data_IF_335276061112
#
_entry.id   IF_335276061112
#
_cell.length_a   1.000
_cell.length_b   1.000
_cell.length_c   1.000
_cell.angle_alpha   90.00
_cell.angle_beta   90.00
_cell.angle_gamma   90.00
#
_symmetry.space_group_name_H-M   'P 1'
#
loop_
_entity.id
_entity.type
_entity.pdbx_description
1 polymer ?
#
# COMPACT_ATOMS: atom_id res chain seq x y z
N UNK A 1 11.57 34.42 7.18
CA UNK A 1 10.09 33.99 6.67
C UNK A 1 9.62 32.47 7.16
N UNK A 2 8.79 32.54 8.39
CA UNK A 2 7.99 31.63 8.89
C UNK A 2 7.25 30.67 7.50
N UNK A 3 7.19 29.23 7.62
CA UNK A 3 7.06 28.90 6.46
C UNK A 3 5.15 28.52 6.88
N UNK A 4 4.60 28.62 5.66
CA UNK A 4 2.41 28.89 6.17
C UNK A 4 2.56 27.16 5.56
N UNK A 5 2.08 26.62 6.33
CA UNK A 5 1.69 25.40 6.10
C UNK A 5 0.44 25.32 5.25
N UNK A 6 0.75 24.26 4.22
CA UNK A 6 -0.77 24.21 3.29
C UNK A 6 -1.54 23.14 3.46
N UNK A 7 -2.77 23.58 4.01
CA UNK A 7 -3.89 22.31 4.66
C UNK A 7 -4.23 21.38 2.95
N UNK A 8 -4.02 21.65 1.66
CA UNK A 8 -4.48 21.42 0.80
C UNK A 8 -2.85 19.60 0.31
N UNK A 9 -1.88 20.39 1.08
CA UNK A 9 -1.35 18.84 0.74
C UNK A 9 -1.16 18.02 2.01
N UNK A 10 -2.20 18.64 3.35
CA UNK A 10 -2.14 17.38 4.13
C UNK A 10 -1.11 17.82 5.43
N UNK A 11 -0.09 19.12 5.24
CA UNK A 11 1.36 18.51 5.95
C UNK A 11 1.03 18.88 7.13
N UNK A 12 1.85 17.70 7.86
CA UNK A 12 1.75 17.76 9.86
C UNK A 12 3.24 17.49 9.80
N UNK A 13 4.15 18.24 9.90
CA UNK A 13 5.63 18.03 10.19
C UNK A 13 6.02 17.31 11.50
N UNK A 14 6.83 16.49 11.57
CA UNK A 14 7.37 16.27 12.80
C UNK A 14 8.14 16.82 13.31
N UNK A 15 7.52 17.79 14.95
CA UNK A 15 8.56 18.90 15.64
C UNK A 15 9.72 18.08 15.52
N UNK A 16 10.66 18.76 15.58
CA UNK A 16 12.38 18.14 15.92
C UNK A 16 12.53 17.32 16.91
N UNK A 17 11.92 16.80 17.52
CA UNK A 17 12.03 15.77 18.80
C UNK A 17 13.12 14.04 18.05
N UNK A 18 14.46 14.69 18.30
CA UNK A 18 15.49 13.74 17.96
C UNK A 18 14.82 12.06 18.37
N UNK A 19 14.17 11.92 19.83
CA UNK A 19 13.60 10.56 19.88
C UNK A 19 13.11 10.12 18.84
N UNK A 20 11.92 10.57 18.08
CA UNK A 20 10.95 9.78 17.17
C UNK A 20 11.76 9.61 16.00
N UNK A 21 12.26 10.46 14.97
CA UNK A 21 12.84 10.76 13.92
C UNK A 21 14.36 9.36 14.47
N UNK A 22 14.63 9.28 15.70
CA UNK A 22 15.61 8.32 15.66
C UNK A 22 15.23 7.00 16.44
N UNK A 23 13.75 7.34 16.87
CA UNK A 23 13.02 5.54 16.45
C UNK A 23 12.86 5.10 15.09
N UNK A 24 12.58 6.49 14.48
CA UNK A 24 12.36 5.73 13.33
C UNK A 24 13.37 4.76 12.45
N UNK A 25 14.32 5.76 12.40
CA UNK A 25 15.84 5.41 11.42
C UNK A 25 16.06 3.90 12.28
N UNK A 26 16.41 3.68 13.64
CA UNK A 26 15.89 2.72 14.39
C UNK A 26 15.33 1.37 13.45
N UNK A 27 14.47 1.78 13.44
CA UNK A 27 13.33 0.50 13.10
C UNK A 27 13.06 0.45 11.67
N UNK A 28 13.77 1.43 10.90
CA UNK A 28 13.67 1.04 9.56
C UNK A 28 14.97 0.01 8.85
N UNK A 29 15.16 -0.42 10.05
CA UNK A 29 16.61 -1.43 9.50
C UNK A 29 17.57 -0.48 8.17
N UNK A 30 17.67 0.36 8.12
CA UNK A 30 18.97 0.60 7.25
C UNK A 30 20.34 0.56 7.55
N UNK A 31 21.01 0.58 6.21
CA UNK A 31 22.35 0.54 6.67
C UNK A 31 22.56 1.59 5.36
N UNK A 32 24.02 1.45 5.50
CA UNK A 32 25.08 2.87 4.64
C UNK A 32 25.30 2.08 3.44
N UNK A 33 25.06 0.93 3.44
CA UNK A 33 24.35 0.65 1.46
C UNK A 33 23.08 0.74 1.09
N UNK A 34 22.45 1.07 1.83
CA UNK A 34 20.93 1.51 1.69
C UNK A 34 20.74 2.38 0.35
N UNK A 35 19.84 2.66 -0.45
CA UNK A 35 19.47 3.53 -1.27
C UNK A 35 18.05 3.99 -0.78
N UNK A 36 17.46 4.86 -0.48
CA UNK A 36 16.22 5.47 0.17
C UNK A 36 15.63 6.64 -0.93
N UNK A 37 14.38 6.21 -0.69
CA UNK A 37 12.94 6.75 -1.11
C UNK A 37 12.76 7.73 0.28
N UNK A 38 12.37 9.02 -0.04
CA UNK A 38 11.70 9.53 0.94
C UNK A 38 10.61 10.34 0.21
N UNK A 39 9.77 9.70 0.55
CA UNK A 39 8.14 10.48 0.09
C UNK A 39 7.51 11.66 0.99
N UNK A 40 7.57 13.01 -0.08
CA UNK A 40 7.29 14.45 0.89
C UNK A 40 8.45 14.24 2.45
N UNK A 41 9.57 15.03 1.75
CA UNK A 41 10.51 15.09 2.77
C UNK A 41 10.41 16.45 3.96
N UNK A 42 9.34 17.43 3.74
CA UNK A 42 8.68 18.44 3.82
C UNK A 42 9.80 19.49 4.45
N UNK A 43 9.88 19.80 5.21
CA UNK A 43 11.50 20.59 5.89
C UNK A 43 12.51 19.95 5.83
N UNK A 44 12.52 18.55 5.74
CA UNK A 44 13.73 17.83 5.86
C UNK A 44 14.54 17.47 6.82
N UNK A 45 13.35 17.69 7.84
CA UNK A 45 13.63 16.36 9.00
C UNK A 45 14.22 15.25 8.98
N UNK A 46 13.14 14.50 8.63
CA UNK A 46 13.83 13.04 8.70
C UNK A 46 15.19 12.77 7.06
N UNK A 47 15.09 13.33 6.32
CA UNK A 47 15.90 13.62 5.08
C UNK A 47 17.54 13.57 5.90
N UNK A 48 17.43 14.68 6.54
CA UNK A 48 18.48 15.14 7.62
C UNK A 48 19.26 14.04 8.22
N UNK A 49 18.59 12.84 8.49
CA UNK A 49 19.03 11.82 9.51
C UNK A 49 19.27 10.72 8.10
N UNK A 50 18.76 10.65 7.82
CA UNK A 50 18.77 9.49 6.50
C UNK A 50 20.18 9.80 5.59
N UNK A 51 20.45 11.08 4.83
CA UNK A 51 21.96 11.26 4.35
C UNK A 51 23.11 11.37 4.58
N UNK A 52 22.75 10.95 6.34
CA UNK A 52 24.09 10.74 7.24
C UNK A 52 24.41 9.12 7.35
N UNK A 53 23.59 8.30 6.92
CA UNK A 53 23.30 7.17 7.33
C UNK A 53 23.17 5.64 6.00
N UNK A 54 23.43 6.66 4.54
CA UNK A 54 23.00 5.21 3.51
C UNK A 54 23.31 5.90 2.68
N UNK A 55 23.78 4.91 1.80
CA UNK A 55 24.50 5.18 0.55
C UNK A 55 23.67 6.14 -0.17
N UNK A 56 22.50 6.53 -0.70
CA UNK A 56 21.85 7.42 -1.79
C UNK A 56 20.38 7.82 -1.01
N UNK A 57 20.10 8.94 -0.87
CA UNK A 57 18.86 9.42 -0.68
C UNK A 57 18.03 10.59 -1.78
N UNK A 58 16.84 9.77 -2.43
CA UNK A 58 16.26 10.25 -2.86
C UNK A 58 14.80 10.67 -2.52
N UNK A 59 14.37 11.65 -2.80
CA UNK A 59 13.38 12.80 -2.33
C UNK A 59 12.71 13.26 -3.13
N UNK A 60 11.15 13.26 -3.07
CA UNK A 60 9.52 13.10 -4.49
C UNK A 60 9.08 13.95 -3.19
N UNK A 61 9.30 15.55 -3.54
CA UNK A 61 8.40 16.58 -2.86
C UNK A 61 7.41 17.28 -3.96
N UNK A 62 6.26 17.41 -3.41
CA UNK A 62 5.09 18.38 -4.16
C UNK A 62 5.36 19.42 -4.40
N UNK A 63 5.86 20.12 -3.22
CA UNK A 63 5.40 21.73 -2.22
C UNK A 63 6.68 22.91 -3.39
N UNK A 64 6.56 22.83 -4.10
CA UNK A 64 7.11 24.33 -4.86
C UNK A 64 8.05 25.26 -3.66
N UNK A 65 7.24 25.51 -2.60
CA UNK A 65 7.85 26.33 -1.85
C UNK A 65 8.73 25.65 -0.86
N UNK A 66 8.97 24.50 -0.88
CA UNK A 66 10.21 23.74 0.02
C UNK A 66 11.50 23.43 -1.06
N UNK A 67 11.32 24.02 -1.94
CA UNK A 67 12.17 23.42 -3.33
C UNK A 67 13.67 24.00 -2.74
N UNK A 68 13.71 26.04 -2.77
CA UNK A 68 14.86 26.52 -2.43
C UNK A 68 15.34 25.80 -1.14
N UNK A 69 14.73 25.84 0.36
CA UNK A 69 15.10 25.32 1.31
C UNK A 69 15.64 24.23 1.90
N UNK A 70 15.10 23.16 0.98
CA UNK A 70 15.78 21.66 0.95
C UNK A 70 17.20 21.81 0.01
N UNK A 71 17.11 22.70 -1.08
CA UNK A 71 18.76 22.37 -1.90
C UNK A 71 19.77 23.41 -1.37
N UNK A 72 19.08 24.03 -1.05
CA UNK A 72 20.03 24.91 0.07
C UNK A 72 20.71 24.42 1.43
N UNK A 73 19.43 23.46 2.14
CA UNK A 73 19.60 22.39 3.21
C UNK A 73 20.69 21.51 2.31
N UNK A 74 20.54 21.15 1.77
CA UNK A 74 21.17 19.86 1.39
C UNK A 74 22.15 20.12 0.36
N UNK A 75 22.88 21.11 -0.09
CA UNK A 75 23.52 21.40 -1.36
C UNK A 75 24.94 20.95 -1.30
N UNK A 76 25.30 20.37 0.03
CA UNK A 76 26.88 19.80 0.17
C UNK A 76 26.85 18.64 0.50
N UNK A 77 25.41 17.72 0.04
CA UNK A 77 25.46 15.99 0.54
C UNK A 77 25.20 15.54 -1.26
N UNK A 78 26.19 14.81 -1.60
CA UNK A 78 26.70 14.39 -2.74
C UNK A 78 25.60 13.35 -2.53
N UNK A 79 24.64 12.81 -1.87
CA UNK A 79 24.01 11.48 -1.62
C UNK A 79 22.93 11.76 -1.83
N UNK A 80 22.27 13.00 -1.71
CA UNK A 80 20.70 13.47 -2.41
C UNK A 80 20.90 13.98 -3.41
N UNK A 81 19.33 13.21 -3.63
CA UNK A 81 18.84 13.79 -5.14
C UNK A 81 17.15 14.19 -4.77
N UNK A 82 16.95 15.68 -5.14
CA UNK A 82 15.56 16.22 -4.58
C UNK A 82 14.93 15.59 -6.63
N UNK A 83 13.41 15.62 -6.29
CA UNK A 83 12.60 15.56 -7.42
C UNK A 83 11.75 15.92 -7.18
N UNK A 84 11.44 17.32 -7.67
CA UNK A 84 10.11 18.17 -7.82
C UNK A 84 8.67 17.70 -8.21
N UNK A 85 8.45 16.99 -7.66
CA UNK A 85 6.62 16.51 -8.61
C UNK A 85 5.64 15.55 -7.56
N UNK A 86 4.31 15.65 -7.93
CA UNK A 86 3.62 14.17 -7.55
C UNK A 86 4.61 13.05 -7.62
N UNK A 87 4.29 11.96 -6.35
CA UNK A 87 4.72 11.09 -6.39
C UNK A 87 3.67 10.42 -7.20
N UNK A 88 3.01 10.23 -7.43
CA UNK A 88 1.56 9.16 -8.08
C UNK A 88 1.95 9.64 -9.57
N UNK A 89 2.68 10.56 -10.03
CA UNK A 89 3.11 11.45 -11.79
C UNK A 89 3.75 10.78 -11.80
N UNK A 90 5.42 10.68 -11.19
CA UNK A 90 6.57 10.91 -11.02
C UNK A 90 6.85 8.80 -11.28
N UNK A 91 7.81 9.21 -12.28
CA UNK A 91 8.30 7.53 -12.98
C UNK A 91 9.30 7.58 -12.02
N UNK A 92 9.50 6.56 -10.89
CA UNK A 92 10.21 6.48 -9.93
C UNK A 92 11.36 5.60 -10.60
N UNK A 93 10.96 4.93 -11.89
CA UNK A 93 12.74 3.80 -12.10
C UNK A 93 13.61 4.63 -12.43
N UNK A 94 13.36 6.04 -12.77
CA UNK A 94 14.89 6.86 -13.32
C UNK A 94 15.34 7.63 -12.23
N UNK A 95 14.68 7.14 -11.01
CA UNK A 95 15.24 7.48 -9.56
C UNK A 95 15.94 6.50 -8.54
N UNK A 96 14.97 5.79 -8.70
CA UNK A 96 15.12 4.51 -7.65
C UNK A 96 15.76 3.09 -8.45
N UNK A 97 17.35 2.62 -7.76
CA UNK A 97 17.45 0.69 -8.48
C UNK A 97 16.72 -0.17 -7.32
N UNK A 98 17.19 -0.84 -8.17
CA UNK A 98 16.66 -2.56 -7.30
C UNK A 98 17.29 -2.69 -5.64
N UNK A 99 16.22 -3.07 -4.51
CA UNK A 99 17.13 -2.99 -3.42
C UNK A 99 16.56 -1.79 -2.30
N UNK A 100 16.03 -0.88 -3.45
CA UNK A 100 15.34 0.66 -2.92
C UNK A 100 14.23 0.52 -1.54
N UNK A 101 14.70 1.16 -0.28
CA UNK A 101 13.86 1.40 0.69
C UNK A 101 13.33 2.69 0.28
N UNK A 102 11.52 2.70 0.90
CA UNK A 102 10.71 4.17 1.31
C UNK A 102 10.56 4.07 3.00
N UNK A 103 11.65 5.32 3.30
CA UNK A 103 11.25 5.78 4.67
C UNK A 103 10.31 6.81 4.52
N UNK A 104 9.09 7.17 4.96
CA UNK A 104 8.28 8.41 4.47
C UNK A 104 7.59 8.40 5.87
N UNK A 105 7.12 9.81 5.84
CA UNK A 105 6.01 10.27 6.51
C UNK A 105 4.87 11.16 5.84
N UNK A 106 4.16 9.89 5.03
CA UNK A 106 3.19 10.16 4.06
C UNK A 106 2.31 11.17 4.12
N UNK A 107 1.48 12.13 3.35
CA UNK A 107 0.13 12.87 3.91
C UNK A 107 -1.17 11.81 4.01
N UNK A 108 -1.76 11.94 4.71
CA UNK A 108 -2.65 11.27 5.13
C UNK A 108 -4.43 11.07 4.37
N UNK A 109 -4.18 12.10 3.56
CA UNK A 109 -5.15 12.07 2.44
C UNK A 109 -4.85 11.04 1.20
N UNK A 110 -3.74 10.92 1.17
CA UNK A 110 -3.53 9.63 0.23
C UNK A 110 -2.70 8.83 -0.04
N UNK A 111 -2.90 8.37 1.26
CA UNK A 111 -2.16 6.72 1.88
C UNK A 111 -2.43 6.05 1.07
N UNK A 112 -3.50 5.58 0.64
CA UNK A 112 -3.54 4.31 -0.54
C UNK A 112 -2.96 4.58 -1.69
N UNK A 113 -3.01 5.78 -2.48
CA UNK A 113 -2.56 5.70 -3.93
C UNK A 113 -1.25 6.20 -3.49
N UNK A 114 -0.49 6.30 -2.45
CA UNK A 114 0.86 6.14 -2.50
C UNK A 114 1.61 4.88 -2.29
N UNK A 115 0.51 4.10 -1.57
CA UNK A 115 0.77 2.75 -1.07
C UNK A 115 0.74 1.35 -2.44
N UNK A 116 -0.11 2.20 -3.06
CA UNK A 116 -0.51 1.07 -4.75
C UNK A 116 0.99 1.78 -4.80
N UNK A 117 1.15 3.14 -5.33
CA UNK A 117 2.46 3.63 -6.16
C UNK A 117 3.52 2.74 -6.03
N UNK A 118 3.84 2.35 -4.51
CA UNK A 118 4.66 1.59 -3.78
C UNK A 118 4.44 -0.03 -4.08
N UNK A 119 3.44 -0.30 -4.16
CA UNK A 119 3.31 -1.75 -5.00
C UNK A 119 3.71 -1.91 -6.67
N UNK A 120 3.06 -0.72 -7.40
CA UNK A 120 3.28 -1.22 -8.70
C UNK A 120 5.06 -1.16 -9.13
N UNK A 121 5.96 -0.71 -7.99
CA UNK A 121 7.21 -0.56 -8.18
C UNK A 121 8.38 -1.59 -7.19
N UNK A 122 7.40 -2.09 -6.82
CA UNK A 122 8.07 -3.63 -5.94
C UNK A 122 9.08 -4.34 -6.51
N UNK A 123 9.34 -4.24 -7.64
CA UNK A 123 10.15 -4.82 -8.52
C UNK A 123 11.77 -3.96 -8.11
N UNK A 124 11.83 -2.85 -7.72
CA UNK A 124 12.71 -2.05 -7.75
C UNK A 124 12.89 -1.91 -6.04
N UNK A 125 11.19 -1.46 -5.32
CA UNK A 125 11.21 -1.19 -3.79
C UNK A 125 11.40 -2.96 -2.93
N UNK A 126 12.22 -2.79 -2.06
CA UNK A 126 11.77 -4.01 -1.22
C UNK A 126 11.28 -4.01 -0.43
N UNK A 127 11.41 -2.68 0.81
CA UNK A 127 10.60 -2.14 1.68
C UNK A 127 9.85 -0.93 1.90
N UNK A 128 9.22 -1.16 2.75
CA UNK A 128 8.54 0.48 2.78
C UNK A 128 8.04 1.11 3.83
N UNK A 129 8.39 1.88 4.69
CA UNK A 129 8.62 1.86 6.39
C UNK A 129 8.04 3.50 5.73
N UNK A 130 6.64 3.77 6.50
CA UNK A 130 5.66 4.32 6.19
C UNK A 130 4.80 4.95 7.52
N UNK A 131 4.94 6.06 7.99
CA UNK A 131 4.04 6.90 8.64
C UNK A 131 2.54 6.73 8.05
N UNK A 132 1.09 6.51 8.64
CA UNK A 132 0.48 6.85 8.48
C UNK A 132 -0.66 7.36 9.34
N UNK A 133 -2.20 7.57 9.61
CA UNK A 133 -3.02 7.34 10.38
C UNK A 133 -2.85 6.87 11.59
N UNK A 134 -3.43 6.02 12.71
CA UNK A 134 -3.19 5.25 13.43
C UNK A 134 -4.14 4.13 12.54
N UNK A 135 -5.07 4.22 12.70
CA UNK A 135 -6.46 3.39 11.69
C UNK A 135 -6.13 2.78 10.51
N UNK A 136 -5.96 4.11 9.89
CA UNK A 136 -4.99 3.72 8.33
C UNK A 136 -3.78 1.97 8.82
N UNK A 137 -3.16 2.02 9.70
CA UNK A 137 -1.77 1.40 10.13
C UNK A 137 -2.41 0.26 10.84
N UNK A 138 -3.47 0.20 11.63
CA UNK A 138 -3.86 -0.55 12.27
C UNK A 138 -5.16 -1.65 11.09
N UNK A 139 -5.32 -1.18 10.07
CA UNK A 139 -6.04 -1.86 9.09
C UNK A 139 -5.68 -2.60 8.04
N UNK A 140 -4.10 -2.01 7.20
CA UNK A 140 -3.28 -2.74 6.63
C UNK A 140 -2.25 -3.50 7.34
N UNK A 141 -2.29 -3.56 8.83
CA UNK A 141 -1.61 -4.39 9.15
C UNK A 141 -2.52 -5.96 9.90
N UNK A 142 -3.67 -5.34 9.89
CA UNK A 142 -4.98 -6.52 10.20
C UNK A 142 -4.99 -7.74 9.56
N UNK A 143 -4.33 -8.97 10.30
CA UNK A 143 -4.38 -10.08 10.06
C UNK A 143 -6.49 -11.22 9.89
N UNK A 144 -7.08 -10.64 10.46
CA UNK A 144 -8.62 -10.55 10.63
C UNK A 144 -9.34 -9.70 11.12
N UNK A 145 -10.75 -9.56 10.92
CA UNK A 145 -11.94 -8.95 11.67
C UNK A 145 -12.08 -7.82 10.57
N UNK A 146 -12.58 -6.95 11.39
CA UNK A 146 -14.03 -5.52 10.66
C UNK A 146 -12.80 -4.66 9.99
N UNK A 147 -11.40 -4.39 10.60
CA UNK A 147 -10.22 -3.82 9.96
C UNK A 147 -9.76 -3.67 8.81
N UNK A 148 -10.04 -4.86 8.37
CA UNK A 148 -9.54 -6.19 7.24
C UNK A 148 -10.19 -5.07 5.70
N UNK A 149 -9.43 -4.82 4.74
CA UNK A 149 -10.55 -4.12 3.49
C UNK A 149 -9.44 -4.99 2.36
N UNK A 150 -9.82 -3.86 0.98
CA UNK A 150 -8.98 -4.41 -0.11
C UNK A 150 -7.78 -3.78 0.27
N UNK A 151 -7.32 -2.55 0.53
CA UNK A 151 -6.29 -2.80 0.85
C UNK A 151 -5.00 -3.54 2.04
N UNK A 152 -5.68 -4.23 3.11
CA UNK A 152 -5.49 -5.27 3.86
C UNK A 152 -4.75 -6.14 2.87
N UNK A 153 -5.62 -6.80 2.00
CA UNK A 153 -5.41 -7.60 0.87
C UNK A 153 -4.14 -7.68 -0.03
N UNK A 154 -4.26 -6.25 -0.66
CA UNK A 154 -3.48 -5.87 -1.67
C UNK A 154 -1.99 -5.95 -0.73
N UNK A 155 -1.70 -5.98 0.21
CA UNK A 155 -0.64 -5.52 1.18
C UNK A 155 -0.05 -7.29 1.30
N UNK A 156 -0.78 -7.94 1.50
CA UNK A 156 -0.75 -9.70 1.91
C UNK A 156 -0.79 -10.12 0.35
N UNK A 157 -1.40 -9.82 -0.75
CA UNK A 157 -0.94 -9.93 -1.85
C UNK A 157 0.57 -10.25 -2.66
N UNK A 158 1.12 -9.16 -2.15
CA UNK A 158 2.35 -8.64 -2.81
C UNK A 158 3.68 -8.61 -1.10
N UNK A 159 3.58 -8.78 -0.14
CA UNK A 159 4.45 -8.59 1.26
C UNK A 159 3.92 -9.06 2.52
N UNK A 160 4.30 -8.48 3.24
CA UNK A 160 3.60 -8.42 4.95
C UNK A 160 3.73 -7.44 5.17
N UNK A 161 2.94 -6.75 6.34
CA UNK A 161 3.13 -5.56 6.77
C UNK A 161 2.86 -5.94 8.13
N UNK A 162 3.86 -4.95 8.94
CA UNK A 162 3.42 -4.74 10.73
C UNK A 162 3.54 -3.42 11.33
N UNK A 163 3.11 -3.80 12.51
CA UNK A 163 3.00 -2.17 13.05
C UNK A 163 3.62 -2.55 13.88
N UNK A 164 4.75 -1.03 13.70
CA UNK A 164 5.87 -1.32 14.50
C UNK A 164 5.77 0.01 15.74
N UNK A 165 5.12 0.76 15.56
CA UNK A 165 4.80 1.82 17.21
C UNK A 165 3.61 2.69 16.55
N UNK A 166 3.29 2.97 17.55
CA UNK A 166 2.17 4.85 17.49
C UNK A 166 2.89 5.80 17.60
N UNK A 167 2.29 6.89 16.80
CA UNK A 167 3.19 8.28 17.24
C UNK A 167 2.24 9.07 17.37
N UNK A 168 2.32 10.01 19.02
CA UNK A 168 1.35 10.66 19.13
C UNK A 168 1.33 12.19 18.75
N UNK A 169 -0.12 12.38 18.68
CA UNK A 169 -0.11 13.46 18.12
C UNK A 169 0.27 14.91 17.74
N UNK A 170 0.72 14.60 19.68
CA UNK A 170 1.44 15.90 19.89
C UNK A 170 2.75 15.92 18.78
N UNK A 171 3.19 15.04 18.60
CA UNK A 171 4.93 15.05 17.98
C UNK A 171 5.20 16.09 16.22
N UNK A 172 3.55 16.23 16.14
CA UNK A 172 3.20 17.17 15.18
C UNK A 172 3.15 18.19 14.84
N UNK A 173 3.47 19.28 14.09
CA UNK A 173 2.83 20.70 13.88
C UNK A 173 2.85 20.79 12.37
N UNK A 174 1.31 21.22 12.25
CA UNK A 174 0.09 21.14 13.07
C UNK A 174 -0.19 19.99 13.96
N UNK A 175 -0.91 20.08 14.74
CA UNK A 175 -1.51 18.94 15.26
C UNK A 175 -2.74 18.36 14.64
N UNK A 176 -2.17 16.88 14.20
CA UNK A 176 -3.46 16.43 13.26
C UNK A 176 -4.38 15.87 14.65
N UNK A 177 -5.68 15.60 14.16
CA UNK A 177 -7.37 15.31 14.63
C UNK A 177 -6.56 13.55 15.47
N UNK A 178 -5.48 12.63 15.17
CA UNK A 178 -5.72 11.46 15.48
C UNK A 178 -4.25 11.18 15.34
N UNK A 179 -3.60 10.19 16.37
CA UNK A 179 -2.57 9.96 16.54
C UNK A 179 -2.44 9.19 14.87
N UNK A 180 -0.71 8.76 14.73
CA UNK A 180 0.30 8.15 13.99
C UNK A 180 0.24 6.56 13.57
N UNK A 181 0.24 5.71 13.15
CA UNK A 181 1.30 4.46 13.27
C UNK A 181 2.47 4.51 12.13
N UNK A 182 3.35 4.36 12.57
CA UNK A 182 4.50 3.73 11.93
C UNK A 182 4.81 2.41 11.28
N UNK A 183 4.45 2.08 10.10
CA UNK A 183 4.39 0.33 9.64
C UNK A 183 5.54 0.19 8.89
N UNK A 184 5.25 -1.30 8.76
CA UNK A 184 6.87 -1.69 7.62
C UNK A 184 5.54 -2.39 6.25
N UNK A 185 6.30 -2.51 5.31
CA UNK A 185 5.75 -3.22 4.28
C UNK A 185 6.68 -3.97 3.89
N UNK A 186 7.38 -5.54 3.70
CA UNK A 186 7.92 -6.27 3.31
C UNK A 186 7.46 -6.87 2.28
N UNK A 187 8.31 -6.60 0.93
CA UNK A 187 7.58 -7.31 -0.52
C UNK A 187 8.36 -8.83 -0.55
N UNK A 188 7.28 -9.45 -0.92
CA UNK A 188 7.97 -11.42 -1.00
C UNK A 188 8.66 -11.02 -2.40
N UNK A 189 9.87 -11.37 -2.07
CA UNK A 189 10.90 -11.70 -3.14
C UNK A 189 10.63 -13.02 -4.61
N UNK A 190 9.90 -13.60 -3.81
CA UNK A 190 9.20 -14.83 -4.46
C UNK A 190 7.77 -14.63 -4.55
N UNK A 191 7.64 -14.97 -6.08
CA UNK A 191 5.94 -14.37 -6.81
C UNK A 191 4.91 -15.92 -5.95
N UNK A 192 5.13 -15.55 -4.77
CA UNK A 192 4.48 -16.50 -3.70
C UNK A 192 2.82 -16.86 -4.03
N UNK A 193 1.93 -15.68 -4.78
CA UNK A 193 0.76 -15.99 -5.20
C UNK A 193 0.68 -15.60 -6.71
N UNK A 194 1.26 -15.53 -6.92
CA UNK A 194 1.43 -14.92 -8.66
C UNK A 194 1.57 -16.03 -9.45
N UNK A 195 2.19 -17.41 -9.06
CA UNK A 195 2.03 -18.73 -9.52
C UNK A 195 0.63 -19.48 -8.93
N UNK A 196 0.15 -18.99 -8.21
CA UNK A 196 -1.13 -19.75 -7.77
C UNK A 196 -2.92 -19.11 -8.35
N UNK A 197 -2.38 -17.75 -8.68
CA UNK A 197 -3.49 -16.70 -8.99
C UNK A 197 -2.61 -15.84 -9.61
N UNK A 198 -3.62 -15.18 -11.19
CA UNK A 198 -3.52 -13.68 -11.97
C UNK A 198 -3.48 -13.17 -10.78
N UNK A 199 -3.13 -11.69 -10.67
CA UNK A 199 -3.03 -10.38 -9.58
C UNK A 199 -4.88 -10.11 -10.60
N UNK A 200 -5.26 -9.72 -12.07
CA UNK A 200 -6.24 -8.98 -12.08
C UNK A 200 -7.46 -10.39 -11.62
N UNK A 201 -7.45 -11.02 -11.58
CA UNK A 201 -8.42 -12.29 -11.39
C UNK A 201 -9.03 -12.05 -10.02
N UNK A 202 -7.52 -12.51 -9.03
CA UNK A 202 -7.82 -12.02 -7.63
C UNK A 202 -8.18 -11.06 -7.15
N UNK A 203 -7.87 -9.63 -7.61
CA UNK A 203 -8.45 -8.23 -7.40
C UNK A 203 -9.87 -8.28 -7.91
N UNK A 204 -10.51 -8.90 -8.72
CA UNK A 204 -11.75 -8.76 -8.86
C UNK A 204 -12.37 -9.99 -7.96
N UNK A 205 -12.22 -10.71 -7.44
CA UNK A 205 -12.65 -11.52 -6.60
C UNK A 205 -12.88 -10.30 -5.36
N UNK A 206 -11.72 -10.19 -4.81
CA UNK A 206 -11.48 -9.37 -3.91
C UNK A 206 -12.32 -7.85 -3.53
N UNK A 207 -12.39 -7.14 -4.85
CA UNK A 207 -13.32 -6.42 -5.09
C UNK A 207 -14.73 -6.72 -4.77
N UNK A 208 -15.62 -7.56 -5.50
CA UNK A 208 -16.37 -8.20 -5.50
C UNK A 208 -17.02 -8.50 -3.84
N UNK A 209 -15.97 -9.21 -3.11
CA UNK A 209 -16.37 -9.75 -1.76
C UNK A 209 -16.67 -8.57 -1.02
N UNK A 210 -15.83 -7.86 -0.95
CA UNK A 210 -15.55 -6.52 -0.02
C UNK A 210 -16.48 -5.11 -0.36
N UNK A 211 -17.51 -5.29 -1.46
CA UNK A 211 -18.33 -4.44 -2.17
C UNK A 211 -19.30 -3.88 -1.19
N UNK A 212 -19.88 -4.82 -0.46
CA UNK A 212 -21.01 -4.06 0.71
C UNK A 212 -20.04 -4.83 2.03
N UNK A 213 -19.88 -4.28 2.82
CA UNK A 213 -19.18 -4.23 4.55
C UNK A 213 -20.39 -4.97 5.25
N UNK A 214 -21.69 -4.67 5.15
CA UNK A 214 -22.80 -5.33 5.58
C UNK A 214 -23.33 -6.54 5.46
N UNK A 215 -22.96 -7.35 4.15
CA UNK A 215 -23.33 -8.34 3.49
C UNK A 215 -22.35 -9.07 3.95
N UNK A 216 -22.86 -10.52 3.73
CA UNK A 216 -22.20 -11.88 4.06
C UNK A 216 -21.18 -12.09 2.89
N UNK A 217 -20.55 -13.12 2.51
CA UNK A 217 -19.52 -13.46 1.51
C UNK A 217 -20.60 -13.96 0.53
N UNK A 218 -21.59 -14.70 0.51
CA UNK A 218 -22.35 -14.84 -0.35
C UNK A 218 -22.85 -13.86 -1.27
N UNK A 219 -23.73 -13.24 -0.70
CA UNK A 219 -24.57 -12.16 -1.26
C UNK A 219 -23.23 -10.83 -1.89
N UNK A 220 -22.23 -10.89 -1.57
CA UNK A 220 -21.28 -9.87 -2.19
C UNK A 220 -20.76 -10.25 -3.67
N UNK A 221 -20.20 -12.07 -3.23
CA UNK A 221 -19.66 -12.85 -4.37
C UNK A 221 -20.92 -12.98 -5.65
N UNK A 222 -22.40 -13.11 -5.55
CA UNK A 222 -23.26 -13.19 -6.23
C UNK A 222 -23.29 -12.12 -7.35
N UNK A 223 -22.31 -10.74 -6.18
CA UNK A 223 -22.18 -9.82 -7.64
C UNK A 223 -21.49 -9.64 -8.99
N UNK A 224 -20.40 -11.06 -9.06
CA UNK A 224 -19.81 -12.03 -10.38
C UNK A 224 -20.87 -12.50 -10.72
N UNK A 225 -22.23 -12.96 -10.92
CA UNK A 225 -23.00 -13.43 -11.85
C UNK A 225 -23.44 -14.81 -11.47
N UNK A 226 -22.72 -15.66 -10.30
CA UNK A 226 -22.82 -16.80 -9.80
C UNK A 226 -24.30 -16.80 -8.79
N UNK A 227 -24.68 -18.27 -8.87
CA UNK A 227 -26.10 -18.71 -8.25
C UNK A 227 -25.43 -18.67 -6.64
N UNK A 228 -26.20 -18.30 -5.77
CA UNK A 228 -26.18 -18.15 -4.03
C UNK A 228 -25.61 -19.73 -4.01
N UNK A 229 -26.14 -20.67 -4.35
CA UNK A 229 -26.53 -21.90 -4.04
C UNK A 229 -24.73 -22.63 -4.12
N UNK A 230 -24.55 -22.48 -5.76
CA UNK A 230 -22.71 -22.90 -6.22
C UNK A 230 -22.13 -21.78 -4.98
N UNK A 231 -22.27 -20.85 -4.78
CA UNK A 231 -21.31 -19.76 -4.13
C UNK A 231 -21.17 -20.59 -2.29
N UNK A 232 -22.08 -21.15 -2.09
CA UNK A 232 -22.47 -22.05 -0.58
C UNK A 232 -21.72 -23.19 -0.93
N UNK A 233 -21.66 -24.02 -2.02
CA UNK A 233 -21.04 -25.15 -2.15
C UNK A 233 -19.70 -25.27 -2.47
N UNK A 234 -19.33 -24.23 -2.60
CA UNK A 234 -17.79 -23.41 -2.80
C UNK A 234 -17.26 -23.49 -1.67
N UNK A 235 -18.23 -22.53 -0.93
CA UNK A 235 -17.47 -22.09 0.45
C UNK A 235 -17.75 -23.81 1.47
N UNK A 236 -18.76 -24.29 0.99
CA UNK A 236 -18.51 -25.69 2.03
C UNK A 236 -17.41 -26.35 1.94
N UNK A 237 -16.94 -26.12 0.43
CA UNK A 237 -15.91 -27.41 0.33
C UNK A 237 -14.34 -26.57 1.16
N UNK A 238 -14.38 -25.77 1.26
CA UNK A 238 -13.38 -24.92 1.97
C UNK A 238 -13.15 -24.34 3.36
N UNK A 239 -14.08 -24.57 4.00
CA UNK A 239 -14.44 -25.07 5.17
C UNK A 239 -14.95 -23.54 5.44
N UNK A 240 -15.40 -22.94 5.02
CA UNK A 240 -16.10 -21.24 4.89
C UNK A 240 -17.49 -21.34 5.50
N UNK A 241 -17.95 -20.49 6.30
CA UNK A 241 -19.00 -20.46 6.80
C UNK A 241 -20.16 -19.27 5.80
N UNK A 242 -20.64 -19.94 5.40
CA UNK A 242 -22.18 -19.14 3.96
C UNK A 242 -22.52 -17.62 4.87
N UNK A 243 -22.35 -17.66 6.48
CA UNK A 243 -22.86 -16.51 6.82
C UNK A 243 -21.39 -15.33 6.97
N UNK A 244 -20.25 -16.19 6.31
CA UNK A 244 -19.14 -15.28 6.99
C UNK A 244 -18.88 -13.99 6.13
N UNK A 245 -17.87 -13.33 6.47
CA UNK A 245 -17.92 -12.02 5.71
C UNK A 245 -16.54 -11.69 5.42
N UNK A 246 -16.14 -10.98 4.07
CA UNK A 246 -15.22 -11.22 3.34
C UNK A 246 -13.97 -10.85 4.48
N UNK A 247 -13.76 -10.12 5.57
CA UNK A 247 -12.81 -9.30 6.39
C UNK A 247 -11.89 -10.77 6.95
N UNK A 248 -13.00 -11.86 7.21
CA UNK A 248 -12.70 -12.73 8.36
C UNK A 248 -11.46 -14.27 7.09
N UNK A 249 -11.98 -13.77 5.82
CA UNK A 249 -11.13 -14.81 4.82
C UNK A 249 -10.07 -14.55 5.09
N UNK A 250 -9.20 -15.37 4.97
CA UNK A 250 -7.30 -15.57 4.81
C UNK A 250 -7.11 -15.94 2.95
N UNK A 251 -6.20 -15.02 2.84
CA UNK A 251 -5.57 -15.08 1.44
C UNK A 251 -5.44 -16.35 0.75
N UNK A 252 -5.04 -17.19 1.56
CA UNK A 252 -5.18 -18.64 0.95
C UNK A 252 -6.41 -19.41 0.57
N UNK A 253 -7.75 -18.71 1.40
CA UNK A 253 -8.85 -19.29 1.41
C UNK A 253 -9.59 -18.54 0.15
N UNK A 254 -8.92 -17.03 0.13
CA UNK A 254 -9.86 -16.97 -0.95
C UNK A 254 -8.73 -17.06 -2.35
N UNK A 255 -8.07 -17.70 -2.48
CA UNK A 255 -6.74 -18.30 -3.69
C UNK A 255 -7.46 -19.35 -3.84
N UNK A 256 -8.24 -20.29 -2.49
CA UNK A 256 -8.34 -21.71 -2.97
C UNK A 256 -10.13 -21.40 -3.72
N UNK A 257 -11.04 -20.44 -2.97
CA UNK A 257 -12.25 -20.21 -3.46
C UNK A 257 -12.10 -19.70 -4.99
N UNK A 258 -11.55 -19.17 -5.41
CA UNK A 258 -11.23 -18.43 -6.63
C UNK A 258 -10.88 -19.10 -7.62
N UNK A 259 -9.94 -20.50 -7.87
CA UNK A 259 -9.10 -21.34 -8.39
C UNK A 259 -10.58 -22.73 -8.46
N UNK A 260 -11.27 -22.85 -7.50
CA UNK A 260 -12.49 -23.49 -7.29
C UNK A 260 -13.12 -22.93 -8.58
N UNK A 261 -14.03 -21.68 -8.22
CA UNK A 261 -14.57 -20.99 -9.30
C UNK A 261 -14.08 -21.03 -11.20
N UNK A 262 -12.50 -20.61 -10.70
CA UNK A 262 -12.21 -20.52 -12.65
C UNK A 262 -12.20 -22.17 -12.64
N UNK A 263 -11.76 -23.39 -12.06
CA UNK A 263 -11.68 -24.52 -13.00
C UNK A 263 -12.97 -25.38 -13.13
N UNK A 264 -13.71 -24.52 -12.43
CA UNK A 264 -15.71 -25.07 -12.49
C UNK A 264 -16.31 -24.55 -13.55
N UNK A 265 -15.92 -23.30 -13.89
CA UNK A 265 -17.00 -22.11 -14.67
C UNK A 265 -16.17 -21.52 -15.05
N UNK A 266 -15.06 -21.07 -15.28
CA UNK A 266 -13.90 -19.96 -16.00
C UNK A 266 -14.11 -20.10 -17.71
N UNK A 267 -13.80 -21.68 -17.93
CA UNK A 267 -14.12 -21.96 -19.34
C UNK A 267 -15.97 -21.37 -19.66
N UNK A 268 -16.91 -21.32 -19.20
CA UNK A 268 -17.79 -21.24 -19.79
C UNK A 268 -18.15 -19.67 -20.26
N UNK A 269 -17.55 -18.94 -19.15
CA UNK A 269 -17.45 -17.45 -20.42
C UNK A 269 -17.01 -16.83 -21.02
N UNK A 270 -15.69 -17.88 -21.26
CA UNK A 270 -15.08 -17.95 -22.61
C UNK A 270 -15.79 -18.70 -23.69
N UNK A 271 -16.29 -19.38 -23.62
CA UNK A 271 -17.77 -20.07 -24.01
C UNK A 271 -18.64 -19.60 -24.70
N UNK A 272 -19.00 -18.96 -23.82
CA UNK A 272 -20.27 -18.13 -23.74
C UNK A 272 -20.03 -16.56 -24.90
N UNK A 273 -19.11 -15.82 -24.43
CA UNK A 273 -18.65 -15.15 -25.31
C UNK A 273 -18.21 -15.18 -26.73
N UNK A 274 -17.62 -16.27 -26.74
CA UNK A 274 -17.15 -16.83 -28.17
C UNK A 274 -18.40 -17.07 -29.15
N UNK A 275 -19.62 -17.84 -28.80
CA UNK A 275 -20.60 -18.10 -28.87
C UNK A 275 -21.37 -16.62 -29.07
N UNK A 276 -21.22 -15.86 -28.39
CA UNK A 276 -21.97 -14.17 -28.44
C UNK A 276 -21.43 -13.76 -29.93
N UNK A 277 -19.84 -13.83 -29.89
CA UNK A 277 -19.12 -13.10 -30.62
C UNK A 277 -19.76 -13.88 -32.38
N UNK A 278 -19.71 -15.42 -32.27
CA UNK A 278 -19.78 -15.76 -33.79
C UNK A 278 -21.51 -15.68 -33.88
N UNK A 279 -21.88 -15.50 -32.95
CA UNK A 279 -23.70 -14.91 -33.29
C UNK A 279 -23.50 -13.26 -33.66
N UNK A 280 -23.40 -13.20 -33.50
CA UNK A 280 -22.88 -11.08 -33.61
C UNK A 280 -22.30 -11.44 -34.84
N UNK A 281 -21.21 -12.33 -35.70
CA UNK A 281 -20.64 -12.21 -37.05
C UNK A 281 -21.83 -12.61 -38.02
N UNK A 282 -22.68 -13.41 -37.42
CA UNK A 282 -23.75 -13.90 -38.44
C UNK A 282 -25.43 -13.08 -38.87
N UNK A 283 -25.04 -11.99 -38.34
CA UNK A 283 -26.65 -10.87 -38.25
C UNK A 283 -25.73 -10.18 -38.96
#
# INVERSE_FOLDING_TARGET
MEFKHKKKYGQNFLNNKNQILNKIIEVSNISDNDEILEIGPGQGALTSLLVERVKKVTCVEIDKDLENTLRKKFSSKENYTLVMGDVLEVDLRRYVNRGTKVVANIPYYITSPIINKIIENKDLIDEAYIMVQKEVGERICAKSGKERGILTLAVEYYGEAEYLFTIPREFFNPIPNVDSAFISIKFYKDDRYKNKISEDLYFKYVKAAFSNKRKNIVNNLATLGYSKDKIKEILNQIEVSENERAENISIDKFIELINIFESRWGNWWKKAMNFWYKVKEKI
#
